data_IF_976947954954
#
_entry.id   IF_976947954954
#
_cell.length_a   1.000
_cell.length_b   1.000
_cell.length_c   1.000
_cell.angle_alpha   90.00
_cell.angle_beta   90.00
_cell.angle_gamma   90.00
#
_symmetry.space_group_name_H-M   'P 1'
#
loop_
_entity.id
_entity.type
_entity.pdbx_description
1 polymer ?
#
# COMPACT_ATOMS: atom_id res chain seq x y z
N UNK A 1 25.16 10.44 -10.24
CA UNK A 1 23.69 10.79 -9.73
C UNK A 1 23.03 9.93 -8.88
N UNK A 2 23.48 10.46 -7.55
CA UNK A 2 22.33 9.85 -6.56
C UNK A 2 21.16 10.15 -6.72
N UNK A 3 19.96 8.89 -7.46
CA UNK A 3 18.79 9.33 -7.10
C UNK A 3 17.81 8.99 -6.30
N UNK A 4 17.44 9.67 -5.73
CA UNK A 4 16.70 10.09 -4.31
C UNK A 4 15.17 8.65 -4.61
N UNK A 5 15.07 8.08 -3.76
CA UNK A 5 13.98 6.85 -3.88
C UNK A 5 12.72 7.58 -3.19
N UNK A 6 11.76 7.44 -4.20
CA UNK A 6 10.27 7.91 -4.20
C UNK A 6 9.56 7.32 -2.52
N UNK A 7 8.69 7.87 -2.52
CA UNK A 7 8.43 7.77 -0.87
C UNK A 7 6.96 7.99 -0.99
N UNK A 8 6.00 7.46 -0.55
CA UNK A 8 4.69 7.72 0.00
C UNK A 8 4.62 7.97 1.55
N UNK A 9 4.44 9.35 1.44
CA UNK A 9 4.06 9.80 3.13
C UNK A 9 2.92 9.47 3.37
N UNK A 10 2.53 9.04 4.69
CA UNK A 10 1.14 9.18 5.66
C UNK A 10 1.44 10.01 6.82
N UNK A 11 0.47 10.74 7.01
CA UNK A 11 0.79 11.38 8.42
C UNK A 11 -0.83 11.60 8.84
N UNK A 12 -1.18 10.78 9.72
CA UNK A 12 -2.58 10.98 10.97
C UNK A 12 -1.95 11.33 11.91
N UNK A 13 -3.06 12.58 12.40
CA UNK A 13 -2.81 12.91 14.17
C UNK A 13 -0.85 13.93 14.03
N UNK A 14 -0.39 13.57 14.96
CA UNK A 14 0.96 13.59 15.46
C UNK A 14 1.90 12.61 14.51
N UNK A 15 1.45 11.42 14.20
CA UNK A 15 2.09 10.22 13.99
C UNK A 15 2.36 10.55 11.86
N UNK A 16 4.13 10.38 11.84
CA UNK A 16 4.22 10.15 10.22
C UNK A 16 4.71 8.66 10.07
N UNK A 17 4.52 8.25 8.71
CA UNK A 17 5.54 6.56 8.32
C UNK A 17 5.34 7.51 6.99
N UNK A 18 6.18 7.03 6.29
CA UNK A 18 7.26 6.77 5.23
C UNK A 18 7.23 5.57 4.65
N UNK A 19 6.13 5.37 3.22
CA UNK A 19 7.29 3.60 2.69
C UNK A 19 7.28 3.74 1.41
N UNK A 20 8.41 3.27 1.13
CA UNK A 20 9.40 3.23 -0.04
C UNK A 20 8.34 2.84 -1.36
N UNK A 21 7.98 3.49 -2.31
CA UNK A 21 7.39 2.72 -3.51
C UNK A 21 7.80 1.68 -3.98
N UNK A 22 8.75 1.39 -3.98
CA UNK A 22 9.49 0.16 -4.41
C UNK A 22 9.08 -0.88 -3.73
N UNK A 23 9.07 -1.42 -2.17
CA UNK A 23 8.47 -2.03 -1.55
C UNK A 23 6.93 -2.05 -1.58
N UNK A 24 6.56 -1.27 -1.26
CA UNK A 24 4.74 -1.03 -1.60
C UNK A 24 4.15 -1.69 -2.99
N UNK A 25 4.85 -1.46 -3.85
CA UNK A 25 5.00 -2.43 -5.42
C UNK A 25 4.92 -3.34 -5.56
N UNK A 26 5.86 -4.13 -5.02
CA UNK A 26 6.39 -5.80 -4.51
C UNK A 26 5.47 -6.22 -3.25
N UNK A 27 4.95 -5.79 -2.28
CA UNK A 27 4.06 -6.05 -1.22
C UNK A 27 2.12 -6.13 -2.24
N UNK A 28 2.34 -5.41 -2.91
CA UNK A 28 0.80 -4.49 -3.72
C UNK A 28 -0.03 -4.33 -2.90
N UNK A 29 -0.65 -5.31 -1.30
CA UNK A 29 -1.03 -4.51 -0.42
C UNK A 29 -0.57 -4.55 0.67
N UNK A 30 -0.45 -3.50 1.82
CA UNK A 30 -0.02 -3.67 3.08
C UNK A 30 -0.81 -3.39 3.80
N UNK A 31 -1.41 -3.90 4.98
CA UNK A 31 -2.22 -3.38 5.99
C UNK A 31 -1.24 -3.09 7.29
N UNK A 32 -1.35 -1.82 7.52
CA UNK A 32 -0.74 -1.16 8.59
C UNK A 32 -1.34 -0.65 9.52
N UNK A 33 -0.74 -0.16 10.97
CA UNK A 33 -2.10 0.73 11.85
C UNK A 33 -0.72 2.05 11.93
N UNK A 34 -1.17 3.17 12.02
CA UNK A 34 -0.73 4.87 11.89
C UNK A 34 -0.78 5.44 13.15
N UNK A 35 -0.71 5.69 14.22
CA UNK A 35 -1.43 5.93 15.80
C UNK A 35 -2.45 4.74 16.25
N UNK A 36 -3.57 5.26 15.80
CA UNK A 36 -4.32 4.13 16.03
C UNK A 36 -5.69 3.80 14.83
N UNK A 37 -4.98 4.76 13.83
CA UNK A 37 -5.75 4.32 12.57
C UNK A 37 -5.49 2.73 11.70
N UNK A 38 -6.01 2.42 11.35
CA UNK A 38 -5.82 0.91 10.59
C UNK A 38 -6.24 1.33 9.13
N UNK A 39 -4.95 1.35 8.48
CA UNK A 39 -4.92 1.61 6.83
C UNK A 39 -4.43 -0.05 6.02
N UNK A 40 -5.07 0.52 4.69
CA UNK A 40 -4.67 -0.50 3.79
C UNK A 40 -4.23 0.44 2.55
N UNK A 41 -3.16 -0.32 2.03
CA UNK A 41 -2.13 0.44 0.75
C UNK A 41 -2.70 -0.38 0.04
N UNK A 42 -3.17 -0.03 -1.48
CA UNK A 42 -3.23 -1.03 -2.45
C UNK A 42 -2.17 -0.22 -3.55
N UNK A 43 -1.43 -1.05 -4.19
CA UNK A 43 -0.54 -0.48 -4.99
C UNK A 43 -0.56 -0.76 -6.22
N UNK A 44 -0.16 -0.33 -7.15
CA UNK A 44 -0.21 -0.88 -8.54
C UNK A 44 1.49 -1.76 -8.72
N UNK A 45 1.70 -2.63 -9.54
CA UNK A 45 2.78 -3.47 -9.78
C UNK A 45 3.53 -2.94 -10.68
N UNK A 46 3.23 -1.89 -11.29
CA UNK A 46 3.53 -1.36 -13.02
C UNK A 46 4.03 -0.02 -13.01
N UNK A 47 3.60 0.85 -11.91
CA UNK A 47 3.77 2.22 -11.56
C UNK A 47 4.18 2.68 -9.83
N UNK A 48 4.35 4.14 -9.80
CA UNK A 48 4.57 4.12 -8.43
C UNK A 48 3.26 4.96 -7.60
N UNK A 49 1.67 4.26 -8.92
CA UNK A 49 0.81 4.88 -8.32
C UNK A 49 0.15 3.94 -6.96
N UNK A 50 -0.23 4.61 -5.56
CA UNK A 50 -0.89 4.07 -4.16
C UNK A 50 -2.02 5.07 -4.13
N UNK A 51 -2.94 3.63 -3.80
CA UNK A 51 -3.77 4.58 -2.98
C UNK A 51 -4.24 3.74 -1.47
N UNK A 52 -4.03 4.79 -0.34
CA UNK A 52 -4.38 4.23 0.91
C UNK A 52 -5.94 4.72 1.72
N UNK A 53 -6.79 3.53 2.20
CA UNK A 53 -8.10 3.42 2.24
C UNK A 53 -7.98 3.33 4.08
N UNK A 54 -8.68 3.88 4.39
CA UNK A 54 -9.19 3.42 6.03
C UNK A 54 -9.84 1.96 6.15
N UNK A 55 -9.03 0.99 6.72
CA UNK A 55 -9.43 -0.37 6.66
C UNK A 55 -10.53 -0.72 7.28
N UNK A 56 -11.10 0.26 8.61
CA UNK A 56 -11.97 -0.32 8.93
C UNK A 56 -11.76 -1.25 10.56
N UNK A 57 -10.28 -1.79 10.38
CA UNK A 57 -10.04 -2.62 11.28
C UNK A 57 -10.35 -4.24 10.35
N UNK A 58 -10.56 -4.25 9.10
CA UNK A 58 -10.53 -5.56 8.50
C UNK A 58 -8.70 -5.73 7.75
N UNK A 59 -8.44 -6.50 7.57
CA UNK A 59 -7.52 -7.40 7.35
C UNK A 59 -7.63 -7.44 5.94
N UNK A 60 -6.98 -6.89 4.79
CA UNK A 60 -6.63 -7.37 2.92
C UNK A 60 -5.73 -8.19 2.91
N UNK A 61 -6.03 -9.12 2.11
CA UNK A 61 -4.97 -10.00 1.21
C UNK A 61 -5.61 -10.01 -0.42
N UNK A 62 -4.29 -10.41 -0.92
CA UNK A 62 -4.75 -10.34 -2.39
C UNK A 62 -5.23 -12.22 -2.63
N UNK A 63 -5.61 -12.03 -3.40
CA UNK A 63 -6.32 -13.46 -3.82
C UNK A 63 -4.87 -14.52 -4.24
N UNK A 64 -5.01 -15.81 -4.11
CA UNK A 64 -3.50 -16.55 -4.36
C UNK A 64 -3.15 -16.75 -5.64
N UNK A 65 -4.66 -16.67 -7.13
CA UNK A 65 -4.59 -16.74 -8.00
C UNK A 65 -4.98 -15.24 -8.73
N UNK A 66 -3.66 -14.00 -8.48
CA UNK A 66 -3.31 -13.09 -9.23
C UNK A 66 -2.48 -13.79 -10.31
N UNK A 67 -3.61 -13.10 -11.58
CA UNK A 67 -3.45 -13.01 -12.86
C UNK A 67 -2.57 -11.86 -13.49
N UNK A 68 -1.38 -12.58 -13.97
CA UNK A 68 -0.11 -11.77 -14.26
C UNK A 68 -0.37 -10.30 -15.05
N UNK A 69 -1.22 -9.40 -14.01
CA UNK A 69 -2.19 -7.94 -13.86
C UNK A 69 -1.05 -6.83 -13.05
N UNK A 70 -0.02 -6.31 -13.82
CA UNK A 70 0.95 -5.75 -12.82
C UNK A 70 0.11 -3.75 -12.33
N UNK A 71 -1.27 -3.70 -12.98
CA UNK A 71 -1.70 -2.75 -12.53
C UNK A 71 -2.19 -2.65 -11.01
N UNK A 72 -3.83 -2.21 -10.50
CA UNK A 72 -4.09 -2.44 -9.20
C UNK A 72 -4.89 -4.05 -9.07
N UNK A 73 -4.53 -4.39 -7.79
CA UNK A 73 -5.63 -5.10 -7.53
C UNK A 73 -6.96 -4.56 -7.74
N UNK A 74 -7.82 -5.65 -8.66
CA UNK A 74 -9.13 -5.63 -8.83
C UNK A 74 -10.16 -6.29 -7.94
N UNK A 75 -9.29 -7.10 -6.89
CA UNK A 75 -10.07 -7.55 -6.05
C UNK A 75 -8.99 -8.18 -4.63
N UNK A 76 -9.33 -8.02 -4.13
CA UNK A 76 -9.25 -8.26 -2.40
C UNK A 76 -9.79 -9.40 -1.64
N UNK A 77 -9.53 -9.96 -0.81
CA UNK A 77 -9.68 -10.64 0.10
C UNK A 77 -9.81 -9.54 1.64
N UNK A 78 -11.00 -9.82 2.22
CA UNK A 78 -11.08 -9.09 3.62
C UNK A 78 -11.89 -9.76 4.85
#
# INVERSE_FOLDING_TARGET
MDTKDEVLGFSADDSHKAYPVATLRELRVLNDTVSDRNIVTISSGSSSKVRVYDSGGNEFSLPPEIVDDDGFPMVLLG
#
